data_IF_832242291232
#
_entry.id   IF_832242291232
#
_cell.length_a   1.000
_cell.length_b   1.000
_cell.length_c   1.000
_cell.angle_alpha   90.00
_cell.angle_beta   90.00
_cell.angle_gamma   90.00
#
_symmetry.space_group_name_H-M   'P 1'
#
loop_
_entity.id
_entity.type
_entity.pdbx_description
1 polymer ?
#
# COMPACT_ATOMS: atom_id res chain seq x y z
N UNK A 1 6.10 -8.27 38.53
CA UNK A 1 6.43 -7.68 37.82
C UNK A 1 6.53 -7.69 36.22
N UNK A 2 7.52 -8.49 36.16
CA UNK A 2 8.11 -8.85 34.91
C UNK A 2 6.66 -9.84 34.15
N UNK A 3 6.32 -10.80 35.15
CA UNK A 3 5.36 -11.38 34.35
C UNK A 3 3.76 -10.70 33.83
N UNK A 4 3.82 -9.40 34.47
CA UNK A 4 2.55 -8.65 33.62
C UNK A 4 3.12 -7.52 32.77
N UNK A 5 4.46 -7.53 32.45
CA UNK A 5 4.90 -6.79 31.57
C UNK A 5 4.76 -7.72 29.97
N UNK A 6 5.13 -9.27 30.87
CA UNK A 6 5.21 -10.03 29.30
C UNK A 6 3.69 -10.06 28.57
N UNK A 7 2.80 -10.51 29.58
CA UNK A 7 1.57 -10.58 29.65
C UNK A 7 0.58 -9.66 28.39
N UNK A 8 1.50 -8.20 28.02
CA UNK A 8 0.92 -7.00 27.55
C UNK A 8 1.81 -6.62 26.19
N UNK A 9 2.91 -7.64 26.23
CA UNK A 9 4.30 -7.42 25.57
C UNK A 9 3.30 -6.66 24.09
N UNK A 10 2.34 -7.40 23.20
CA UNK A 10 1.83 -7.17 22.05
C UNK A 10 1.25 -5.87 22.03
N UNK A 11 0.80 -4.68 23.08
CA UNK A 11 0.11 -3.79 23.15
C UNK A 11 1.42 -2.92 23.52
N UNK A 12 2.50 -3.60 24.05
CA UNK A 12 3.58 -2.02 25.22
C UNK A 12 4.72 -1.73 23.45
N UNK A 13 5.01 -3.18 22.62
CA UNK A 13 5.25 -2.88 21.55
C UNK A 13 5.12 -1.80 20.78
N UNK A 14 3.56 -1.19 20.60
CA UNK A 14 3.21 -0.64 19.75
C UNK A 14 4.03 0.76 20.22
N UNK A 15 5.26 1.43 19.24
CA UNK A 15 5.47 2.60 19.36
C UNK A 15 4.59 3.70 18.93
N UNK A 16 4.84 5.12 18.88
CA UNK A 16 4.17 6.47 18.45
C UNK A 16 4.50 5.88 16.72
N UNK A 17 5.38 5.67 16.20
CA UNK A 17 5.34 5.54 14.75
C UNK A 17 4.07 5.03 14.43
N UNK A 18 4.49 3.15 14.69
CA UNK A 18 3.70 1.98 14.68
C UNK A 18 1.87 3.00 14.62
N UNK A 19 1.88 3.59 15.89
CA UNK A 19 0.44 3.77 16.12
C UNK A 19 0.21 5.26 15.05
N UNK A 20 1.03 5.76 14.44
CA UNK A 20 1.11 6.83 13.59
C UNK A 20 0.46 6.34 12.43
N UNK A 21 1.48 5.32 12.09
CA UNK A 21 1.13 4.84 10.97
C UNK A 21 -0.56 3.64 10.57
N UNK A 22 -0.71 3.06 12.15
CA UNK A 22 -2.56 2.82 12.00
C UNK A 22 -3.06 3.21 11.76
N UNK A 23 -3.36 3.70 13.09
CA UNK A 23 -4.57 5.27 12.96
C UNK A 23 -4.55 6.20 12.60
N UNK A 24 -3.83 6.79 11.94
CA UNK A 24 -3.55 8.20 11.69
C UNK A 24 -2.56 9.25 12.62
N UNK A 25 -2.16 10.20 12.15
CA UNK A 25 -1.30 11.23 12.85
C UNK A 25 -2.16 12.00 14.18
N UNK A 26 -3.59 11.87 13.10
CA UNK A 26 -4.76 12.74 13.70
C UNK A 26 -5.62 11.86 15.03
N UNK A 27 -5.42 10.36 14.71
CA UNK A 27 -5.75 9.93 16.19
C UNK A 27 -4.95 10.02 17.05
N UNK A 28 -4.03 9.30 17.01
CA UNK A 28 -2.94 9.75 18.23
C UNK A 28 -2.61 10.53 18.82
N UNK A 29 -3.00 11.93 18.17
CA UNK A 29 -2.83 13.16 18.63
C UNK A 29 -3.97 13.62 19.83
N UNK A 30 -4.95 12.95 19.09
CA UNK A 30 -6.20 13.09 20.29
C UNK A 30 -6.60 12.15 21.59
N UNK A 31 -5.93 10.76 21.09
CA UNK A 31 -5.46 9.97 22.27
C UNK A 31 -4.62 10.52 23.14
N UNK A 32 -3.26 11.33 22.96
CA UNK A 32 -2.44 11.79 23.66
C UNK A 32 -3.33 12.82 24.61
N UNK A 33 -4.28 13.88 24.34
CA UNK A 33 -4.69 14.95 24.31
C UNK A 33 -5.46 14.28 25.41
N UNK A 34 -5.97 13.21 25.69
CA UNK A 34 -7.16 12.82 26.12
C UNK A 34 -6.23 11.93 27.64
N UNK A 35 -5.08 12.00 27.55
CA UNK A 35 -4.25 11.11 28.66
C UNK A 35 -3.29 12.68 29.30
N UNK A 36 -3.43 13.14 28.82
CA UNK A 36 -2.45 14.36 29.11
C UNK A 36 -4.05 15.17 30.33
N UNK A 37 -5.11 15.34 29.44
CA UNK A 37 -6.11 15.84 30.17
C UNK A 37 -6.37 14.84 31.56
N UNK A 38 -5.91 13.58 31.61
CA UNK A 38 -6.14 12.99 32.78
C UNK A 38 -7.73 12.03 32.26
N UNK A 39 -8.15 11.82 31.37
CA UNK A 39 -9.35 11.48 31.09
C UNK A 39 -9.81 10.35 30.85
N UNK A 40 -8.07 9.12 31.18
CA UNK A 40 -8.11 7.74 30.85
C UNK A 40 -8.11 7.19 32.38
N UNK A 41 -9.20 6.94 32.44
CA UNK A 41 -9.13 6.37 33.98
C UNK A 41 -9.56 4.86 34.05
N UNK A 42 -8.36 3.86 34.88
CA UNK A 42 -8.50 2.78 34.64
C UNK A 42 -9.96 2.19 35.61
N UNK A 43 -10.33 0.73 34.81
CA UNK A 43 -11.33 0.22 34.99
C UNK A 43 -11.30 -0.59 36.41
N UNK A 44 -12.34 -1.11 36.64
CA UNK A 44 -12.12 -2.37 37.55
C UNK A 44 -11.25 -4.23 37.45
N UNK A 45 -11.52 -4.34 35.87
CA UNK A 45 -10.68 -5.08 35.74
C UNK A 45 -9.35 -4.78 34.93
N UNK A 46 -8.27 -5.98 34.82
CA UNK A 46 -7.13 -5.92 34.28
C UNK A 46 -7.20 -5.13 32.64
N UNK A 47 -6.18 -4.22 32.27
CA UNK A 47 -6.34 -3.83 31.11
C UNK A 47 -7.98 -3.00 30.27
N UNK A 48 -8.81 -2.95 31.49
CA UNK A 48 -10.28 -1.75 31.16
C UNK A 48 -9.74 -0.69 31.40
N UNK A 49 -10.57 0.67 30.89
CA UNK A 49 -10.37 1.66 31.03
C UNK A 49 -11.41 2.21 29.94
N UNK A 50 -12.01 3.44 31.05
CA UNK A 50 -12.70 4.27 30.74
C UNK A 50 -12.26 5.95 30.08
N UNK A 51 -12.77 6.30 28.82
CA UNK A 51 -11.84 7.63 28.33
C UNK A 51 -13.56 8.30 27.07
N UNK A 52 -13.25 9.43 27.95
CA UNK A 52 -14.76 9.90 27.55
C UNK A 52 -16.09 9.77 27.69
N UNK A 53 -16.03 8.65 28.49
CA UNK A 53 -17.67 7.41 28.94
C UNK A 53 -17.66 6.37 28.22
N UNK A 54 -16.59 6.74 27.45
CA UNK A 54 -16.32 4.91 26.71
C UNK A 54 -15.80 4.09 27.33
N UNK A 55 -16.02 3.13 27.39
CA UNK A 55 -15.39 1.98 27.76
C UNK A 55 -14.64 0.64 27.02
N UNK A 56 -13.62 1.15 27.27
CA UNK A 56 -12.32 0.12 26.31
C UNK A 56 -11.76 -1.17 27.37
N UNK A 57 -11.87 -2.03 26.75
CA UNK A 57 -11.09 -3.58 27.27
C UNK A 57 -10.19 -3.78 26.23
N UNK A 58 -8.51 -3.70 26.71
CA UNK A 58 -7.39 -4.30 26.07
C UNK A 58 -7.43 -5.64 25.81
N UNK A 59 -6.69 -6.08 25.24
CA UNK A 59 -6.84 -7.96 25.33
C UNK A 59 -5.52 -8.14 25.34
N UNK A 60 -4.65 -8.48 25.91
CA UNK A 60 -3.23 -9.52 26.06
C UNK A 60 -3.01 -9.92 24.69
N UNK A 61 -3.88 -10.85 23.70
CA UNK A 61 -3.48 -11.30 22.51
C UNK A 61 -3.40 -10.04 21.59
N UNK A 62 -3.48 -8.56 22.09
CA UNK A 62 -2.91 -7.53 21.28
C UNK A 62 -4.10 -6.74 20.71
N UNK A 63 -3.70 -5.69 19.83
CA UNK A 63 -4.34 -4.80 19.29
C UNK A 63 -5.98 -5.56 18.70
N UNK A 64 -6.04 -6.49 17.98
CA UNK A 64 -7.09 -6.98 16.99
C UNK A 64 -8.00 -7.54 18.40
N UNK A 65 -8.17 -7.98 19.38
CA UNK A 65 -8.98 -8.33 20.51
C UNK A 65 -9.38 -7.34 21.42
N UNK A 66 -9.05 -5.94 21.19
CA UNK A 66 -8.88 -4.60 21.91
C UNK A 66 -10.70 -4.14 21.60
N UNK A 67 -11.66 -3.89 22.41
CA UNK A 67 -12.77 -3.77 22.12
C UNK A 67 -13.45 -2.42 22.69
N UNK A 68 -14.05 -1.86 22.28
CA UNK A 68 -14.67 -0.17 22.59
C UNK A 68 -15.82 0.09 22.45
N UNK A 69 -16.69 0.58 23.58
CA UNK A 69 -18.08 0.48 23.03
C UNK A 69 -18.41 1.89 21.90
N UNK A 70 -17.49 2.94 22.05
CA UNK A 70 -18.24 3.35 20.71
C UNK A 70 -17.99 2.91 19.47
N UNK A 71 -18.76 3.51 18.25
CA UNK A 71 -19.55 3.60 16.88
C UNK A 71 -18.34 3.02 16.06
N UNK A 72 -16.82 3.30 16.35
CA UNK A 72 -15.89 2.82 15.90
C UNK A 72 -15.58 1.60 15.06
N UNK A 73 -15.30 1.31 13.82
CA UNK A 73 -15.01 -0.10 13.55
C UNK A 73 -13.39 -0.70 13.75
N UNK A 74 -12.69 0.29 14.05
CA UNK A 74 -11.22 -0.16 13.93
C UNK A 74 -10.49 1.11 15.15
N UNK A 75 -9.55 1.46 14.71
CA UNK A 75 -9.14 2.75 15.42
C UNK A 75 -9.74 3.65 16.12
N UNK A 76 -9.71 4.07 17.29
CA UNK A 76 -10.79 5.34 17.92
C UNK A 76 -9.38 5.82 19.08
N UNK A 77 -9.96 7.06 19.24
CA UNK A 77 -8.87 7.77 20.25
C UNK A 77 -9.30 7.26 21.40
N UNK A 78 -10.49 6.55 21.71
CA UNK A 78 -10.26 5.61 23.48
C UNK A 78 -9.08 4.68 23.23
N UNK A 79 -9.34 4.14 22.52
CA UNK A 79 -8.33 2.74 22.37
C UNK A 79 -6.93 2.78 22.34
N UNK A 80 -7.07 3.95 21.75
CA UNK A 80 -5.69 4.41 21.60
C UNK A 80 -4.79 5.10 23.11
N UNK A 81 -5.85 5.81 23.54
CA UNK A 81 -5.19 6.52 24.88
C UNK A 81 -5.45 5.56 25.87
N UNK A 82 -6.42 4.39 25.70
CA UNK A 82 -5.81 3.19 26.52
C UNK A 82 -4.62 2.33 25.93
N UNK A 83 -3.83 2.39 25.29
CA UNK A 83 -2.67 1.64 25.07
C UNK A 83 -1.88 2.67 25.59
N UNK A 84 -1.79 4.11 25.82
CA UNK A 84 -0.76 4.91 26.02
C UNK A 84 -0.88 4.94 27.74
N UNK A 85 -1.72 4.59 28.55
CA UNK A 85 -1.97 4.64 29.53
C UNK A 85 -1.59 3.34 30.11
N UNK A 86 -1.59 2.59 29.51
CA UNK A 86 -0.91 1.17 29.83
C UNK A 86 0.52 1.45 29.65
N UNK A 87 1.11 1.92 28.52
CA UNK A 87 2.37 2.16 27.98
C UNK A 87 2.87 2.94 29.61
N UNK A 88 2.44 3.80 29.62
CA UNK A 88 2.68 4.80 30.43
C UNK A 88 2.98 4.15 31.98
N UNK A 89 1.82 3.27 32.34
CA UNK A 89 2.21 2.44 33.51
C UNK A 89 2.99 1.52 33.92
N UNK A 90 3.00 1.03 32.49
CA UNK A 90 4.47 0.07 32.46
C UNK A 90 5.41 0.76 32.90
N UNK A 91 5.84 1.97 32.20
CA UNK A 91 6.80 2.55 32.38
C UNK A 91 7.42 3.08 34.15
N UNK A 92 6.15 3.98 34.27
CA UNK A 92 5.95 3.93 35.64
C UNK A 92 6.70 2.58 36.75
N UNK A 93 6.04 1.37 36.53
CA UNK A 93 6.47 0.61 37.23
C UNK A 93 8.22 0.04 36.67
N UNK A 94 8.46 -0.01 36.28
CA UNK A 94 9.95 -0.13 36.25
C UNK A 94 10.85 0.66 37.68
N UNK A 95 11.32 -0.46 38.26
CA UNK A 95 12.27 0.78 39.05
C UNK A 95 13.07 1.24 39.13
N UNK A 96 13.39 2.58 39.07
CA UNK A 96 14.35 3.15 39.46
C UNK A 96 15.72 2.73 40.12
N UNK A 97 16.36 2.02 39.17
CA UNK A 97 17.28 1.85 39.93
C UNK A 97 18.39 3.23 40.60
N UNK A 98 17.83 3.72 42.01
CA UNK A 98 18.44 4.40 42.74
C UNK A 98 20.13 3.99 42.93
N UNK A 99 20.90 4.09 42.15
CA UNK A 99 22.49 4.27 42.60
C UNK A 99 22.54 4.70 43.50
N UNK A 100 22.90 4.56 44.85
CA UNK A 100 23.70 5.34 45.83
C UNK A 100 24.43 6.58 45.81
N UNK A 101 23.64 7.71 46.01
CA UNK A 101 24.48 9.14 45.98
C UNK A 101 25.21 8.76 47.37
N UNK A 102 26.74 8.93 47.29
CA UNK A 102 27.30 8.91 47.48
C UNK A 102 27.75 10.10 48.13
N UNK A 103 27.81 10.77 49.35
CA UNK A 103 27.95 12.11 49.83
C UNK A 103 29.62 12.13 50.02
N UNK A 104 30.09 12.99 49.12
CA UNK A 104 31.38 13.39 49.52
C UNK A 104 31.68 14.79 49.45
N UNK A 105 32.21 15.42 50.41
CA UNK A 105 32.14 16.66 50.85
C UNK A 105 33.51 17.08 50.48
N UNK A 106 33.84 17.84 50.14
CA UNK A 106 34.85 19.09 49.51
C UNK A 106 34.60 20.07 48.29
N UNK A 107 34.76 21.48 48.52
CA UNK A 107 34.63 22.75 47.41
C UNK A 107 36.23 22.73 47.17
N UNK A 108 35.54 23.86 45.52
CA UNK A 108 36.85 23.38 44.48
C UNK A 108 38.11 24.24 44.60
N UNK A 109 38.51 24.09 43.22
CA UNK A 109 39.37 25.25 43.03
C UNK A 109 40.24 24.30 41.52
N UNK A 110 40.62 25.10 40.83
CA UNK A 110 40.32 24.77 39.29
C UNK A 110 42.11 24.53 38.40
N UNK A 111 41.17 24.76 36.93
CA UNK A 111 42.06 24.79 35.65
C UNK A 111 43.06 23.95 34.81
N UNK A 112 42.70 23.41 33.81
CA UNK A 112 43.40 22.88 32.62
C UNK A 112 44.07 21.70 32.26
N UNK A 113 43.76 20.94 32.14
CA UNK A 113 44.23 20.40 30.80
C UNK A 113 43.77 18.98 30.30
N UNK A 114 43.50 19.74 28.75
CA UNK A 114 42.98 18.94 27.68
C UNK A 114 43.75 17.70 27.33
N UNK A 115 42.97 16.73 27.42
CA UNK A 115 44.09 15.31 26.83
C UNK A 115 42.46 14.19 26.88
N UNK A 116 42.58 13.89 25.68
CA UNK A 116 41.33 12.89 24.97
C UNK A 116 42.15 11.79 25.00
N UNK A 117 41.37 10.81 26.19
CA UNK A 117 41.68 8.98 25.78
C UNK A 117 39.93 9.00 25.05
N UNK A 118 39.72 8.66 23.72
CA UNK A 118 39.23 7.57 23.88
C UNK A 118 38.55 6.37 24.44
N UNK A 119 37.36 6.17 24.61
CA UNK A 119 36.34 5.47 25.36
C UNK A 119 35.18 4.76 24.45
N UNK A 120 35.58 3.95 23.09
CA UNK A 120 33.97 3.69 22.72
C UNK A 120 33.33 3.08 23.94
N UNK A 121 31.81 3.82 23.54
CA UNK A 121 30.41 3.19 23.83
C UNK A 121 30.03 2.32 23.15
N UNK A 122 30.13 1.08 23.15
CA UNK A 122 29.15 -0.03 22.36
C UNK A 122 27.95 0.04 23.22
N UNK A 123 26.78 0.84 21.65
CA UNK A 123 25.45 0.64 21.89
C UNK A 123 25.17 -0.95 22.22
N UNK A 124 23.52 -0.86 22.72
CA UNK A 124 22.85 -2.60 23.22
C UNK A 124 22.36 -3.00 21.57
N UNK A 125 23.02 -3.79 20.74
CA UNK A 125 22.66 -4.08 19.61
C UNK A 125 22.17 -5.13 19.86
N UNK A 126 21.49 -5.95 21.08
CA UNK A 126 21.18 -7.41 21.39
C UNK A 126 19.47 -7.55 21.11
N UNK A 127 18.53 -6.27 21.57
CA UNK A 127 17.54 -6.51 22.08
C UNK A 127 16.73 -6.95 20.35
N UNK A 128 16.82 -5.80 19.67
CA UNK A 128 16.31 -5.95 18.23
C UNK A 128 16.19 -6.53 17.63
N UNK A 129 17.59 -7.80 17.29
CA UNK A 129 17.58 -8.92 16.42
C UNK A 129 16.85 -10.18 16.82
N UNK A 130 16.60 -10.24 18.03
CA UNK A 130 16.05 -10.96 19.07
C UNK A 130 14.27 -10.75 18.89
N UNK A 131 13.94 -9.49 18.75
CA UNK A 131 13.04 -9.17 18.50
C UNK A 131 12.32 -9.29 17.14
N UNK A 132 13.02 -8.90 16.17
CA UNK A 132 13.14 -8.79 14.67
C UNK A 132 12.66 -10.61 14.02
N UNK A 133 13.54 -11.82 14.32
CA UNK A 133 13.41 -13.13 14.86
C UNK A 133 11.98 -13.85 15.13
N UNK A 134 11.75 -13.27 16.50
CA UNK A 134 10.22 -13.88 16.69
C UNK A 134 9.10 -13.47 16.23
N UNK A 135 9.29 -11.74 15.51
CA UNK A 135 8.42 -11.12 14.87
C UNK A 135 7.92 -12.42 13.03
N UNK A 136 9.43 -12.42 12.65
CA UNK A 136 9.39 -13.08 11.21
C UNK A 136 8.99 -14.89 11.79
N UNK A 137 9.66 -15.57 13.04
CA UNK A 137 8.82 -16.77 12.66
C UNK A 137 7.43 -16.88 13.00
N UNK A 138 6.82 -15.76 13.73
CA UNK A 138 5.18 -15.82 14.36
C UNK A 138 4.51 -15.93 12.89
N UNK A 139 5.17 -15.13 12.07
CA UNK A 139 4.76 -14.47 10.49
C UNK A 139 4.74 -15.91 9.35
N UNK A 140 6.03 -16.68 9.83
CA UNK A 140 6.38 -17.87 9.44
C UNK A 140 5.55 -19.01 9.68
N UNK A 141 4.86 -19.20 11.21
CA UNK A 141 4.68 -20.27 11.46
C UNK A 141 2.69 -20.39 11.81
N UNK A 142 1.99 -18.92 10.99
CA UNK A 142 1.04 -18.95 10.91
C UNK A 142 0.53 -20.30 9.69
N UNK A 143 -1.08 -20.64 9.62
CA UNK A 143 -0.89 -21.70 8.89
C UNK A 143 -1.99 -21.24 7.30
N UNK A 144 -1.65 -21.63 6.62
CA UNK A 144 -1.51 -20.96 4.98
C UNK A 144 -3.38 -21.54 5.17
N UNK A 145 -3.86 -22.80 5.52
CA UNK A 145 -5.41 -23.31 5.07
C UNK A 145 -5.79 -22.46 6.10
N UNK A 146 -5.81 -21.86 7.53
CA UNK A 146 -6.80 -20.75 8.31
C UNK A 146 -6.84 -19.67 7.47
N UNK A 147 -5.43 -19.02 6.71
CA UNK A 147 -5.78 -17.62 6.21
C UNK A 147 -6.67 -17.91 5.11
N UNK A 148 -6.38 -18.94 4.24
CA UNK A 148 -7.44 -19.09 3.50
C UNK A 148 -8.95 -19.24 3.39
N UNK A 149 -9.38 -19.80 4.57
CA UNK A 149 -10.62 -19.51 5.16
C UNK A 149 -10.84 -18.19 5.77
N UNK A 150 -10.22 -17.83 6.08
CA UNK A 150 -10.21 -16.38 6.75
C UNK A 150 -10.55 -14.97 5.44
N UNK A 151 -9.53 -15.42 4.67
CA UNK A 151 -9.62 -14.29 3.62
C UNK A 151 -10.55 -14.65 2.45
N UNK A 152 -11.61 -15.65 3.10
CA UNK A 152 -12.73 -15.87 2.05
C UNK A 152 -12.13 -16.01 0.79
N UNK A 153 -13.85 -16.97 -0.38
CA UNK A 153 -13.58 -17.22 -1.41
C UNK A 153 -13.03 -16.08 -2.53
N UNK A 154 -13.82 -14.71 -3.02
CA UNK A 154 -13.10 -13.37 -3.24
C UNK A 154 -12.38 -13.18 -2.90
N UNK A 155 -10.97 -13.41 -2.50
CA UNK A 155 -9.45 -13.20 -2.06
C UNK A 155 -8.93 -14.32 -2.68
N UNK A 156 -9.47 -15.53 -2.60
CA UNK A 156 -8.69 -16.90 -3.15
C UNK A 156 -8.48 -16.62 -4.33
N UNK A 157 -9.66 -16.16 -5.40
CA UNK A 157 -9.82 -15.95 -6.52
C UNK A 157 -8.64 -15.17 -7.11
N UNK A 158 -8.65 -13.93 -6.54
CA UNK A 158 -7.88 -12.89 -6.78
C UNK A 158 -6.55 -12.97 -6.33
N UNK A 159 -5.79 -14.07 -5.94
CA UNK A 159 -4.53 -14.22 -5.64
C UNK A 159 -3.69 -14.70 -6.61
N UNK A 160 -3.81 -15.37 -7.77
CA UNK A 160 -3.03 -15.65 -8.41
C UNK A 160 -2.78 -14.76 -9.34
N UNK A 161 -3.45 -13.83 -9.83
CA UNK A 161 -3.61 -12.73 -10.22
C UNK A 161 -3.00 -11.42 -9.43
N UNK A 162 -3.05 -11.48 -8.58
CA UNK A 162 -1.70 -9.98 -7.67
C UNK A 162 -0.53 -10.73 -7.26
N UNK A 163 -0.26 -11.98 -7.24
CA UNK A 163 1.14 -12.73 -6.82
C UNK A 163 1.80 -12.70 -8.73
N UNK A 164 1.00 -12.83 -9.68
CA UNK A 164 1.99 -12.52 -11.14
C UNK A 164 1.88 -10.74 -11.14
N UNK A 165 1.63 -10.14 -10.62
CA UNK A 165 1.88 -8.66 -10.41
C UNK A 165 2.75 -8.42 -9.52
N UNK A 166 3.43 -9.18 -7.97
CA UNK A 166 4.70 -8.99 -7.25
C UNK A 166 5.90 -9.10 -8.18
N UNK A 167 6.84 -8.28 -8.20
CA UNK A 167 8.63 -8.58 -8.60
C UNK A 167 8.93 -8.71 -7.76
N UNK A 168 8.85 -8.26 -6.33
CA UNK A 168 9.47 -8.48 -5.01
C UNK A 168 8.56 -8.06 -4.00
N UNK A 169 9.95 -8.84 -2.91
CA UNK A 169 8.93 -8.39 -1.58
C UNK A 169 9.91 -8.30 -0.37
N UNK A 170 9.99 -7.13 0.31
CA UNK A 170 10.68 -6.55 1.04
C UNK A 170 9.96 -6.06 2.07
N UNK A 171 10.44 -6.61 3.42
CA UNK A 171 9.87 -6.23 5.27
C UNK A 171 10.79 -5.04 5.90
N UNK A 172 10.48 -4.51 6.38
CA UNK A 172 10.79 -3.33 7.66
C UNK A 172 10.46 -3.86 8.96
N UNK A 173 11.31 -4.33 10.13
CA UNK A 173 10.89 -4.38 11.32
C UNK A 173 11.13 -3.48 11.74
N UNK A 174 9.53 -3.34 13.14
CA UNK A 174 10.03 -2.26 13.94
C UNK A 174 9.53 -3.17 15.07
N UNK A 175 10.14 -2.26 16.71
CA UNK A 175 9.02 -2.27 17.49
C UNK A 175 8.15 -2.91 17.58
N UNK A 176 7.45 -3.85 17.65
CA UNK A 176 6.03 -4.42 18.15
C UNK A 176 5.43 -4.98 16.70
N UNK A 177 6.05 -4.16 15.53
CA UNK A 177 5.23 -4.19 14.12
C UNK A 177 6.42 -4.82 13.00
N UNK A 178 5.86 -5.50 11.78
CA UNK A 178 6.71 -5.95 10.28
C UNK A 178 6.09 -4.86 9.38
N UNK A 179 6.25 -4.66 8.17
CA UNK A 179 5.70 -3.59 7.36
C UNK A 179 6.66 -4.92 6.20
N UNK A 180 5.14 -5.10 5.16
CA UNK A 180 5.67 -6.09 4.17
C UNK A 180 4.85 -4.63 2.70
N UNK A 181 6.42 -4.57 2.12
CA UNK A 181 6.64 -3.59 0.95
C UNK A 181 6.32 -5.25 -0.44
N UNK A 182 4.93 -4.78 -1.03
CA UNK A 182 5.07 -5.33 -2.22
C UNK A 182 4.98 -4.66 -3.56
N UNK A 183 6.64 -5.41 -3.87
CA UNK A 183 7.09 -4.50 -4.89
C UNK A 183 6.76 -4.81 -6.47
N UNK A 184 6.13 -3.80 -7.23
CA UNK A 184 4.99 -4.02 -8.55
C UNK A 184 3.83 -4.00 -8.05
N UNK A 185 3.25 -3.81 -6.67
CA UNK A 185 1.89 -3.31 -6.32
C UNK A 185 2.18 -2.07 -5.84
N UNK A 186 2.63 -1.68 -5.21
CA UNK A 186 2.89 -0.40 -4.62
C UNK A 186 2.04 -0.04 -3.43
N UNK A 187 1.94 -1.49 -2.92
CA UNK A 187 1.25 -1.73 -1.66
C UNK A 187 1.67 -2.23 -0.23
N UNK A 188 1.69 -1.82 0.55
CA UNK A 188 2.21 -2.36 2.03
C UNK A 188 1.18 -2.84 2.83
N UNK A 189 1.43 -4.11 3.55
CA UNK A 189 0.67 -4.30 4.76
C UNK A 189 1.22 -4.71 5.96
N UNK A 190 0.62 -4.09 6.76
CA UNK A 190 1.62 -3.69 8.26
C UNK A 190 1.20 -5.37 8.80
N UNK A 191 1.74 -5.95 9.40
CA UNK A 191 1.30 -6.99 10.80
C UNK A 191 1.44 -6.81 12.36
N UNK A 192 1.28 -6.87 12.96
CA UNK A 192 1.36 -6.73 14.84
C UNK A 192 1.65 -8.07 15.45
N UNK A 193 2.25 -7.74 16.01
CA UNK A 193 2.57 -8.73 16.62
C UNK A 193 1.54 -9.45 17.59
N UNK A 194 1.73 -10.94 17.85
CA UNK A 194 0.63 -11.74 18.16
C UNK A 194 -0.88 -11.87 17.34
N UNK A 195 -0.64 -10.97 16.89
CA UNK A 195 -2.22 -10.21 16.33
C UNK A 195 -2.83 -11.66 14.94
N UNK A 196 -1.86 -12.50 14.42
CA UNK A 196 -2.42 -13.02 13.26
C UNK A 196 -2.66 -12.67 12.39
N UNK A 197 -4.09 -13.03 11.71
CA UNK A 197 -4.74 -12.66 10.24
C UNK A 197 -5.55 -11.68 10.74
N UNK A 198 -5.98 -11.02 11.87
CA UNK A 198 -6.54 -9.88 12.64
C UNK A 198 -5.70 -8.95 12.67
N UNK A 199 -4.31 -8.72 13.06
CA UNK A 199 -3.03 -8.01 12.90
C UNK A 199 -2.69 -7.40 11.96
N UNK A 200 -3.21 -7.66 11.34
CA UNK A 200 -3.07 -7.41 9.91
C UNK A 200 -3.87 -6.31 9.18
N UNK A 201 -2.93 -4.92 8.36
CA UNK A 201 -3.81 -4.17 8.29
C UNK A 201 -3.04 -3.80 6.97
N UNK A 202 -3.87 -3.34 6.46
CA UNK A 202 -3.37 -2.36 4.92
C UNK A 202 -4.55 -1.19 4.39
N UNK A 203 -4.69 -0.50 3.26
CA UNK A 203 -5.60 0.54 3.20
C UNK A 203 -6.26 -0.43 1.87
N UNK A 204 -7.46 0.03 1.73
CA UNK A 204 -8.50 -0.86 1.08
C UNK A 204 -10.29 -0.93 1.44
N UNK A 205 -10.89 -1.49 0.84
CA UNK A 205 -12.18 -2.30 1.11
C UNK A 205 -11.95 -3.38 2.21
N UNK A 206 -12.69 -3.56 2.97
CA UNK A 206 -12.45 -4.94 3.48
C UNK A 206 -12.55 -6.19 2.54
N UNK A 207 -12.73 -6.21 1.25
CA UNK A 207 -12.89 -7.46 0.01
C UNK A 207 -11.13 -6.68 -0.18
N UNK A 208 -10.47 -6.05 -0.40
CA UNK A 208 -9.48 -5.52 -1.19
C UNK A 208 -8.28 -5.64 -0.09
N UNK A 209 -8.61 -5.39 1.27
CA UNK A 209 -7.92 -5.85 2.35
C UNK A 209 -7.48 -7.43 3.04
N UNK A 210 -8.36 -8.06 2.53
CA UNK A 210 -8.35 -9.73 2.39
C UNK A 210 -7.36 -10.00 1.63
N UNK A 211 -7.76 -9.65 0.18
CA UNK A 211 -6.72 -9.93 -0.69
C UNK A 211 -5.20 -9.75 -0.91
N UNK A 212 -4.90 -8.52 -0.56
CA UNK A 212 -3.97 -7.57 -0.22
C UNK A 212 -3.12 -8.61 1.06
N UNK A 213 -3.59 -8.85 2.18
CA UNK A 213 -3.13 -9.52 2.93
C UNK A 213 -3.08 -10.91 2.56
N UNK A 214 -3.41 -11.87 1.99
CA UNK A 214 -3.14 -13.31 1.36
C UNK A 214 -2.39 -13.18 0.37
N UNK A 215 -2.02 -11.83 -0.10
CA UNK A 215 -0.85 -11.78 -1.20
C UNK A 215 0.14 -11.72 -0.24
N UNK A 216 0.33 -10.85 0.46
CA UNK A 216 1.59 -10.70 1.12
C UNK A 216 2.39 -11.61 1.91
N UNK A 217 1.29 -12.30 2.90
CA UNK A 217 1.48 -13.88 3.38
C UNK A 217 2.05 -15.08 2.25
N UNK A 218 1.90 -15.21 1.22
CA UNK A 218 1.69 -15.59 0.02
C UNK A 218 3.02 -15.44 -0.57
N UNK A 219 3.50 -13.95 -0.76
CA UNK A 219 4.77 -13.84 -1.50
C UNK A 219 5.97 -13.79 -0.03
N UNK A 220 5.45 -13.42 0.71
CA UNK A 220 6.37 -13.73 2.11
C UNK A 220 6.65 -15.32 2.31
N UNK A 221 6.23 -16.38 2.34
CA UNK A 221 5.81 -17.43 2.82
C UNK A 221 6.85 -17.98 0.87
N UNK A 222 6.55 -17.66 0.12
CA UNK A 222 7.22 -18.28 -0.97
C UNK A 222 8.44 -17.69 -0.78
N UNK A 223 8.81 -16.56 -0.94
CA UNK A 223 10.12 -16.03 -0.65
C UNK A 223 10.90 -16.76 0.31
N UNK A 224 10.64 -17.11 1.43
CA UNK A 224 10.87 -17.94 2.40
C UNK A 224 10.66 -19.69 2.53
N UNK A 225 10.62 -19.81 1.16
CA UNK A 225 11.12 -21.51 0.25
C UNK A 225 9.83 -22.71 0.87
N UNK A 226 8.78 -21.73 1.59
CA UNK A 226 8.00 -22.61 2.13
C UNK A 226 7.05 -23.14 1.11
N UNK A 227 6.46 -24.82 1.10
CA UNK A 227 5.58 -25.34 0.06
C UNK A 227 4.45 -24.45 1.01
N UNK A 228 3.73 -24.13 -0.65
CA UNK A 228 2.34 -23.83 -0.24
C UNK A 228 1.32 -24.51 -0.56
N UNK A 229 0.00 -24.64 0.35
CA UNK A 229 -1.12 -25.40 -0.98
C UNK A 229 -1.68 -24.59 -1.97
N UNK A 230 -2.34 -25.32 -2.87
CA UNK A 230 -3.04 -24.54 -3.83
C UNK A 230 -3.99 -23.29 -3.14
N UNK A 231 -3.64 -22.33 -3.69
CA UNK A 231 -4.54 -20.76 -3.52
C UNK A 231 -6.40 -21.25 -3.88
N UNK A 232 -6.56 -22.24 -4.60
CA UNK A 232 -7.82 -22.44 -5.04
C UNK A 232 -8.17 -23.72 -4.32
N UNK A 233 -7.76 -24.56 -3.58
CA UNK A 233 -7.66 -26.03 -2.92
C UNK A 233 -9.10 -25.33 -2.13
N UNK A 234 -10.35 -26.57 -2.10
CA UNK A 234 -10.89 -25.83 -1.38
C UNK A 234 -10.69 -26.77 0.17
N UNK A 235 -10.80 -25.99 1.54
CA UNK A 235 -10.56 -26.27 2.44
C UNK A 235 -12.16 -27.16 2.52
N UNK A 236 -12.16 -28.21 3.90
CA UNK A 236 -13.00 -29.09 3.49
C UNK A 236 -14.85 -28.76 3.64
N UNK A 237 -15.48 -29.13 2.95
CA UNK A 237 -16.94 -28.72 2.80
C UNK A 237 -17.70 -27.57 1.53
N UNK A 238 -17.71 -28.74 0.31
CA UNK A 238 -18.94 -28.42 0.12
C UNK A 238 -19.70 -27.23 -0.84
N UNK A 239 -18.25 -25.97 -0.52
CA UNK A 239 -19.30 -25.11 -1.64
C UNK A 239 -18.80 -24.79 -2.93
N UNK A 240 -19.56 -24.42 -4.09
CA UNK A 240 -19.66 -24.50 -5.07
C UNK A 240 -19.33 -22.63 -5.07
N UNK A 241 -18.29 -22.81 -5.20
CA UNK A 241 -17.79 -20.61 -5.77
C UNK A 241 -18.02 -21.06 -7.29
N UNK A 242 -18.93 -20.08 -7.60
CA UNK A 242 -18.69 -20.29 -9.10
C UNK A 242 -17.81 -18.68 -9.71
N UNK A 243 -17.78 -19.27 -10.66
CA UNK A 243 -16.96 -17.63 -11.03
C UNK A 243 -17.29 -16.17 -10.94
N UNK A 244 -19.08 -16.21 -11.04
CA UNK A 244 -19.76 -15.61 -11.06
C UNK A 244 -19.43 -14.07 -9.82
N UNK A 245 -19.17 -14.78 -8.95
CA UNK A 245 -18.93 -13.61 -7.55
C UNK A 245 -18.03 -13.08 -7.81
N UNK A 246 -16.97 -13.45 -8.06
CA UNK A 246 -15.60 -12.38 -8.46
C UNK A 246 -16.05 -11.52 -9.60
N UNK A 247 -16.61 -12.39 -10.88
CA UNK A 247 -16.96 -10.70 -11.71
C UNK A 247 -17.75 -9.90 -11.37
N UNK A 248 -19.15 -10.00 -10.27
CA UNK A 248 -20.09 -9.64 -10.47
C UNK A 248 -19.59 -8.11 -9.27
N UNK A 249 -17.87 -8.56 -8.28
CA UNK A 249 -17.38 -7.72 -7.53
C UNK A 249 -17.04 -6.60 -8.54
N UNK A 250 -15.81 -7.51 -9.67
CA UNK A 250 -15.45 -6.55 -10.15
C UNK A 250 -16.25 -5.51 -11.04
N UNK A 251 -17.23 -6.18 -11.24
CA UNK A 251 -18.37 -4.97 -12.41
C UNK A 251 -18.82 -4.22 -11.34
N UNK A 252 -19.27 -4.59 -10.29
CA UNK A 252 -19.70 -3.44 -8.86
C UNK A 252 -18.50 -2.24 -8.63
N UNK A 253 -17.50 -2.82 -8.93
CA UNK A 253 -16.07 -1.57 -8.49
C UNK A 253 -15.79 -1.24 -9.67
N UNK A 254 -16.26 -1.69 -10.83
CA UNK A 254 -16.23 -0.41 -12.19
C UNK A 254 -17.65 0.41 -12.17
N UNK A 255 -18.63 0.13 -11.67
CA UNK A 255 -19.85 1.01 -11.34
C UNK A 255 -19.52 1.94 -10.78
N UNK A 256 -19.49 1.82 -9.63
CA UNK A 256 -18.28 2.62 -8.54
C UNK A 256 -17.51 3.52 -8.91
N UNK A 257 -16.60 3.49 -9.76
CA UNK A 257 -15.75 4.26 -10.55
C UNK A 257 -16.40 5.08 -11.53
N UNK A 258 -17.33 4.28 -12.35
CA UNK A 258 -18.26 5.61 -12.95
C UNK A 258 -19.21 6.26 -12.52
N UNK A 259 -19.59 6.24 -11.09
CA UNK A 259 -20.49 7.02 -10.52
C UNK A 259 -19.59 8.19 -9.77
N UNK A 260 -18.26 7.55 -9.40
CA UNK A 260 -17.44 8.76 -8.51
C UNK A 260 -16.92 9.78 -10.00
N UNK A 261 -16.43 9.42 -11.36
CA UNK A 261 -16.28 9.92 -12.36
C UNK A 261 -17.39 10.63 -12.20
N UNK A 262 -18.53 10.40 -12.63
CA UNK A 262 -19.61 11.37 -12.66
C UNK A 262 -20.06 12.27 -11.71
N UNK A 263 -19.62 12.20 -11.08
CA UNK A 263 -20.18 13.10 -9.35
C UNK A 263 -18.61 14.34 -9.56
N UNK A 264 -17.81 13.76 -10.03
CA UNK A 264 -16.57 14.75 -10.09
C UNK A 264 -16.99 15.38 -11.24
N UNK A 265 -17.71 15.45 -12.32
CA UNK A 265 -18.01 16.16 -13.42
C UNK A 265 -19.39 16.76 -13.06
N UNK A 266 -20.27 16.27 -12.13
CA UNK A 266 -21.45 17.51 -11.81
C UNK A 266 -20.97 18.41 -10.61
N UNK A 267 -20.20 18.25 -9.76
CA UNK A 267 -19.43 18.88 -9.20
C UNK A 267 -18.64 20.44 -9.32
N UNK A 268 -18.24 19.69 -10.54
CA UNK A 268 -17.42 20.96 -11.76
C UNK A 268 -16.02 20.76 -10.75
N UNK A 269 -15.07 20.44 -12.22
CA UNK A 269 -13.82 20.20 -11.86
C UNK A 269 -12.92 21.35 -11.34
N UNK A 270 -12.89 22.82 -11.01
CA UNK A 270 -13.04 23.66 -10.71
C UNK A 270 -12.82 23.53 -8.84
N UNK A 271 -14.09 22.74 -8.64
CA UNK A 271 -14.86 22.99 -7.25
C UNK A 271 -14.19 21.22 -6.64
N UNK A 272 -13.43 20.86 -6.70
CA UNK A 272 -12.81 19.56 -6.47
C UNK A 272 -12.70 19.89 -5.18
N UNK A 273 -13.36 18.83 -4.02
CA UNK A 273 -13.11 18.87 -2.24
C UNK A 273 -11.86 17.84 -2.13
N UNK A 274 -11.25 17.91 -1.26
CA UNK A 274 -9.82 16.83 -1.01
C UNK A 274 -10.78 15.80 -1.17
N UNK A 275 -11.85 15.38 -0.22
CA UNK A 275 -12.45 14.28 -0.14
C UNK A 275 -12.96 13.68 -1.29
N UNK A 276 -12.95 13.82 -2.43
CA UNK A 276 -13.16 13.57 -3.63
C UNK A 276 -11.89 12.80 -4.02
N UNK A 277 -10.97 13.31 -3.43
CA UNK A 277 -9.71 12.82 -4.23
C UNK A 277 -9.44 11.71 -3.11
N UNK A 278 -9.89 11.73 -2.31
CA UNK A 278 -9.60 10.80 -1.67
C UNK A 278 -10.13 8.99 -1.27
N UNK A 279 -11.52 9.84 -2.08
CA UNK A 279 -12.35 8.59 -2.60
C UNK A 279 -11.92 7.85 -3.94
N UNK A 280 -11.71 8.84 -4.93
CA UNK A 280 -10.79 8.52 -5.73
C UNK A 280 -9.37 7.36 -5.59
N UNK A 281 -8.89 8.09 -4.85
CA UNK A 281 -7.55 7.58 -4.28
C UNK A 281 -7.70 6.06 -3.63
N UNK A 282 -8.81 5.88 -2.72
CA UNK A 282 -9.46 5.00 -1.98
C UNK A 282 -9.93 3.93 -3.78
N UNK A 283 -10.84 4.11 -4.57
CA UNK A 283 -10.76 2.97 -5.72
C UNK A 283 -9.77 2.46 -6.34
N UNK A 284 -9.08 3.65 -6.27
CA UNK A 284 -7.39 3.10 -6.88
C UNK A 284 -6.76 1.77 -6.41
N UNK A 285 -6.89 2.28 -5.09
CA UNK A 285 -6.27 0.64 -4.09
C UNK A 285 -7.22 -0.44 -4.30
N UNK A 286 -8.57 -0.08 -4.58
CA UNK A 286 -9.10 -1.25 -4.58
C UNK A 286 -9.60 -1.89 -6.35
N UNK A 287 -9.39 -1.06 -6.99
CA UNK A 287 -8.94 -1.49 -8.55
C UNK A 287 -7.46 -2.42 -8.52
N UNK A 288 -6.33 -1.90 -7.81
CA UNK A 288 -5.60 -2.37 -7.50
C UNK A 288 -5.77 -4.09 -7.21
N UNK A 289 -6.21 -4.21 -5.75
CA UNK A 289 -6.39 -5.45 -5.17
C UNK A 289 -7.51 -6.46 -5.54
N UNK A 290 -8.22 -5.78 -6.59
CA UNK A 290 -8.86 -6.73 -8.06
C UNK A 290 -8.27 -7.15 -8.67
N UNK A 291 -6.68 -6.89 -8.84
CA UNK A 291 -5.83 -7.03 -9.52
C UNK A 291 -6.17 -6.34 -11.15
N UNK A 292 -6.79 -5.12 -11.11
CA UNK A 292 -6.64 -4.38 -12.39
C UNK A 292 -5.94 -2.71 -12.44
N UNK A 293 -4.23 -3.03 -12.80
CA UNK A 293 -3.57 -2.89 -12.12
C UNK A 293 -3.75 -1.50 -13.27
N UNK A 294 -3.91 -1.34 -14.51
CA UNK A 294 -4.21 -0.36 -15.99
C UNK A 294 -5.54 0.18 -15.39
N UNK A 295 -6.73 0.53 -14.14
CA UNK A 295 -7.30 1.20 -13.88
C UNK A 295 -7.15 1.62 -12.38
N UNK A 296 -6.30 1.07 -12.03
CA UNK A 296 -5.29 1.86 -10.36
C UNK A 296 -4.41 2.72 -11.43
N UNK A 297 -3.99 2.47 -12.18
CA UNK A 297 -3.12 3.80 -12.49
C UNK A 297 -3.66 4.96 -13.12
N UNK A 298 -4.63 4.62 -13.91
CA UNK A 298 -5.76 5.35 -14.42
C UNK A 298 -6.33 6.50 -13.41
N UNK A 299 -6.74 5.94 -12.38
CA UNK A 299 -7.16 6.65 -10.98
C UNK A 299 -6.10 7.19 -10.16
N UNK A 300 -4.85 6.62 -10.68
CA UNK A 300 -3.84 7.60 -9.51
C UNK A 300 -3.92 8.43 -10.16
N UNK A 301 -3.31 8.69 -11.68
CA UNK A 301 -3.47 9.57 -12.58
C UNK A 301 -4.34 11.24 -12.84
N UNK A 302 -5.43 10.45 -12.23
CA UNK A 302 -6.79 11.32 -11.90
C UNK A 302 -6.45 11.72 -10.72
N UNK A 303 -6.12 11.64 -9.71
CA UNK A 303 -6.08 11.92 -8.73
C UNK A 303 -4.98 13.41 -8.31
N UNK A 304 -3.77 12.70 -9.45
CA UNK A 304 -2.45 13.61 -9.27
C UNK A 304 -3.25 14.83 -9.82
N UNK A 305 -3.49 14.77 -11.68
CA UNK A 305 -4.32 15.68 -11.96
C UNK A 305 -4.95 16.43 -11.27
N UNK A 306 -5.95 15.78 -10.49
CA UNK A 306 -6.86 16.48 -9.71
C UNK A 306 -6.70 17.42 -8.48
N UNK A 307 -5.40 16.90 -7.92
CA UNK A 307 -4.72 17.61 -6.79
C UNK A 307 -3.78 18.49 -7.41
N UNK A 308 -3.37 18.73 -8.56
CA UNK A 308 -2.56 19.86 -9.54
C UNK A 308 -3.30 21.01 -9.81
N UNK A 309 -4.87 20.42 -10.42
CA UNK A 309 -5.95 21.25 -10.52
C UNK A 309 -6.37 22.24 -9.29
N UNK A 310 -6.53 21.74 -8.28
CA UNK A 310 -6.34 22.57 -7.00
C UNK A 310 -5.49 23.33 -6.22
N UNK A 311 -4.43 22.98 -6.62
CA UNK A 311 -3.32 23.69 -6.47
C UNK A 311 -3.11 24.90 -7.57
N UNK A 312 -3.84 24.98 -8.36
CA UNK A 312 -3.82 26.02 -9.62
C UNK A 312 -2.51 25.80 -10.46
N UNK A 313 -2.08 24.74 -10.65
CA UNK A 313 -0.68 24.48 -11.51
C UNK A 313 -0.90 25.11 -13.09
N UNK A 314 -0.69 25.90 -13.43
CA UNK A 314 -0.46 26.26 -14.92
C UNK A 314 0.47 25.34 -15.94
N UNK A 315 0.32 24.07 -15.62
CA UNK A 315 0.76 23.15 -16.28
C UNK A 315 -0.35 21.80 -16.58
N UNK A 316 -1.81 22.45 -15.72
CA UNK A 316 -2.90 21.38 -16.33
C UNK A 316 -3.94 22.39 -16.70
N UNK A 317 -4.86 22.19 -17.40
CA UNK A 317 -6.02 22.81 -17.56
C UNK A 317 -7.58 21.55 -17.58
N UNK A 318 -8.76 22.18 -17.28
CA UNK A 318 -9.43 21.51 -16.76
C UNK A 318 -9.61 20.41 -18.52
N UNK A 319 -9.60 20.77 -19.69
CA UNK A 319 -9.49 19.96 -20.87
C UNK A 319 -8.87 18.85 -20.81
N UNK A 320 -7.39 19.16 -20.21
CA UNK A 320 -7.08 17.65 -20.09
C UNK A 320 -7.10 16.80 -19.06
N UNK A 321 -7.84 17.54 -18.00
CA UNK A 321 -8.53 16.28 -16.72
C UNK A 321 -9.42 15.69 -17.30
N UNK A 322 -10.59 16.60 -18.32
CA UNK A 322 -11.80 16.25 -19.16
C UNK A 322 -11.72 14.97 -19.95
N UNK A 323 -10.42 15.09 -20.44
CA UNK A 323 -9.75 14.10 -21.16
C UNK A 323 -9.76 12.61 -20.73
N UNK A 324 -8.67 12.84 -19.66
CA UNK A 324 -8.58 11.84 -18.91
C UNK A 324 -9.61 11.13 -17.78
N UNK A 325 -10.88 12.05 -17.52
CA UNK A 325 -11.94 11.22 -17.35
C UNK A 325 -12.45 10.57 -18.03
N UNK A 326 -12.76 11.15 -19.39
CA UNK A 326 -13.29 10.43 -20.60
C UNK A 326 -12.61 8.81 -21.43
N UNK A 327 -11.44 8.75 -21.06
CA UNK A 327 -10.42 8.01 -21.04
C UNK A 327 -11.02 6.81 -19.92
N UNK A 328 -11.10 7.42 -18.77
CA UNK A 328 -11.50 6.50 -17.85
C UNK A 328 -12.77 5.58 -18.00
N UNK A 329 -13.84 6.48 -18.12
CA UNK A 329 -15.39 6.31 -18.37
C UNK A 329 -15.10 5.29 -19.24
N UNK A 330 -14.88 5.35 -20.36
CA UNK A 330 -14.50 4.38 -21.68
C UNK A 330 -14.22 3.19 -21.67
N UNK A 331 -12.90 2.91 -20.68
CA UNK A 331 -12.39 2.08 -20.44
C UNK A 331 -13.23 1.17 -19.54
N UNK A 332 -14.01 2.03 -18.20
CA UNK A 332 -14.52 1.44 -17.47
C UNK A 332 -15.69 0.52 -18.61
N UNK A 333 -16.60 1.48 -19.02
CA UNK A 333 -17.91 1.10 -20.13
C UNK A 333 -17.03 -0.43 -21.14
N UNK A 334 -16.02 -0.31 -21.55
CA UNK A 334 -15.19 -1.64 -22.83
C UNK A 334 -15.16 -2.66 -21.63
N UNK A 335 -14.60 -2.15 -20.68
CA UNK A 335 -14.51 -3.74 -19.51
C UNK A 335 -15.31 -4.41 -19.06
N UNK A 336 -16.64 -4.13 -18.72
CA UNK A 336 -17.86 -4.41 -18.41
C UNK A 336 -18.60 -5.01 -19.51
N UNK A 337 -18.61 -4.50 -21.25
CA UNK A 337 -18.92 -5.22 -21.85
C UNK A 337 -17.91 -6.51 -22.63
N UNK A 338 -16.64 -6.22 -22.15
CA UNK A 338 -15.46 -7.32 -22.64
C UNK A 338 -16.30 -8.74 -22.28
N UNK A 339 -15.62 -10.06 -23.44
CA UNK A 339 -15.58 -11.16 -22.69
C UNK A 339 -14.22 -11.12 -21.75
N UNK A 340 -13.96 -12.27 -21.12
CA UNK A 340 -12.87 -12.93 -20.16
C UNK A 340 -11.39 -12.53 -20.62
N UNK A 341 -11.16 -12.67 -22.14
CA UNK A 341 -9.79 -12.60 -22.60
C UNK A 341 -9.78 -10.89 -22.87
N UNK A 342 -10.71 -10.61 -23.27
CA UNK A 342 -10.76 -9.19 -23.50
C UNK A 342 -10.59 -8.17 -22.18
N UNK A 343 -11.17 -8.86 -21.00
CA UNK A 343 -10.73 -8.52 -19.98
C UNK A 343 -9.36 -8.20 -19.40
N UNK A 344 -9.13 -9.51 -19.82
CA UNK A 344 -7.32 -9.56 -18.78
C UNK A 344 -6.65 -8.81 -20.18
N UNK A 345 -6.32 -9.00 -21.03
CA UNK A 345 -5.80 -7.70 -21.93
C UNK A 345 -6.27 -6.44 -21.38
N UNK A 346 -7.23 -5.81 -20.98
CA UNK A 346 -7.34 -4.24 -20.71
C UNK A 346 -7.17 -4.35 -19.13
N UNK A 347 -7.09 -5.23 -18.30
CA UNK A 347 -6.61 -4.79 -17.19
C UNK A 347 -5.10 -4.64 -16.43
N UNK A 348 -4.60 -5.07 -17.89
CA UNK A 348 -3.25 -4.58 -17.51
C UNK A 348 -2.08 -6.11 -17.15
N UNK A 349 -0.89 -5.86 -17.22
CA UNK A 349 -0.20 -6.32 -16.62
C UNK A 349 1.12 -6.14 -16.44
N UNK A 350 1.95 -6.78 -15.31
CA UNK A 350 3.41 -6.46 -15.32
C UNK A 350 3.77 -6.46 -16.56
N UNK A 351 4.51 -4.97 -16.54
CA UNK A 351 5.60 -4.60 -17.90
C UNK A 351 6.72 -5.78 -17.74
N UNK A 352 6.48 -6.71 -18.10
CA UNK A 352 7.99 -7.44 -17.82
C UNK A 352 8.83 -7.24 -19.88
N UNK A 353 9.49 -6.84 -19.70
CA UNK A 353 10.46 -6.51 -20.85
C UNK A 353 10.81 -7.89 -21.08
N UNK A 354 10.29 -8.76 -21.88
CA UNK A 354 10.62 -10.08 -21.85
C UNK A 354 11.38 -9.61 -23.45
N UNK A 355 12.87 -9.92 -23.68
CA UNK A 355 13.28 -9.97 -25.02
C UNK A 355 13.01 -11.30 -25.46
N UNK A 356 12.26 -11.07 -26.69
CA UNK A 356 11.95 -12.31 -27.26
C UNK A 356 11.98 -12.35 -28.70
N UNK A 357 12.60 -13.26 -29.34
CA UNK A 357 12.84 -13.36 -30.74
C UNK A 357 11.25 -13.35 -31.71
N UNK A 358 11.08 -12.81 -32.25
CA UNK A 358 9.24 -12.57 -32.84
C UNK A 358 9.37 -12.12 -34.09
N UNK A 359 8.83 -12.81 -35.17
CA UNK A 359 8.48 -12.97 -36.60
C UNK A 359 7.48 -12.09 -36.28
N UNK A 360 7.52 -10.77 -36.72
CA UNK A 360 6.82 -9.88 -36.94
C UNK A 360 6.14 -9.52 -38.51
N UNK A 361 4.93 -9.54 -38.84
CA UNK A 361 4.53 -8.79 -39.83
C UNK A 361 3.15 -7.33 -39.66
N UNK A 362 4.54 -6.38 -40.09
CA UNK A 362 3.90 -5.28 -39.45
C UNK A 362 3.45 -4.11 -40.30
N UNK A 363 2.12 -3.88 -40.76
CA UNK A 363 1.67 -2.97 -41.05
C UNK A 363 1.69 -1.61 -40.28
N UNK A 364 2.11 -0.40 -40.91
CA UNK A 364 2.22 1.03 -40.27
C UNK A 364 0.37 1.63 -40.27
N UNK A 365 0.26 1.54 -39.05
CA UNK A 365 -1.13 2.44 -38.84
C UNK A 365 -1.43 3.38 -38.99
N UNK A 366 -0.28 4.52 -37.81
CA UNK A 366 0.38 5.63 -38.08
C UNK A 366 1.12 6.15 -36.95
N UNK A 367 1.32 7.56 -36.77
CA UNK A 367 2.57 7.76 -35.71
C UNK A 367 2.11 9.31 -35.18
N UNK A 368 2.59 9.19 -33.86
CA UNK A 368 2.30 11.04 -33.46
C UNK A 368 3.32 11.36 -32.55
N UNK A 369 3.81 11.86 -32.58
CA UNK A 369 4.35 13.17 -31.64
C UNK A 369 4.18 13.76 -30.36
N UNK A 370 5.01 13.66 -29.28
CA UNK A 370 4.11 13.73 -28.29
C UNK A 370 5.21 14.46 -26.92
N UNK A 371 5.13 15.35 -26.23
CA UNK A 371 5.40 16.25 -25.58
C UNK A 371 4.97 16.18 -24.36
N UNK A 372 5.50 16.23 -22.92
CA UNK A 372 4.91 15.84 -21.59
C UNK A 372 5.49 17.34 -20.96
N UNK A 373 4.71 17.38 -19.96
CA UNK A 373 4.65 18.66 -18.77
C UNK A 373 6.03 18.91 -18.90
N UNK A 374 6.93 17.82 -18.39
CA UNK A 374 8.52 17.76 -17.51
C UNK A 374 9.36 17.32 -18.59
N UNK A 375 9.04 18.05 -20.16
CA UNK A 375 10.30 18.88 -21.21
C UNK A 375 10.08 17.37 -21.94
N UNK A 376 9.92 15.90 -21.42
CA UNK A 376 9.99 14.80 -22.04
C UNK A 376 9.18 14.82 -23.68
N UNK A 377 9.95 14.05 -23.99
CA UNK A 377 9.58 14.43 -25.75
C UNK A 377 9.79 13.15 -26.53
N UNK A 378 8.91 12.53 -27.47
CA UNK A 378 8.86 11.36 -27.87
C UNK A 378 7.50 10.89 -28.99
N UNK A 379 8.52 9.80 -29.95
CA UNK A 379 7.73 9.27 -30.92
C UNK A 379 6.93 8.37 -31.03
N UNK A 380 5.24 8.26 -30.64
CA UNK A 380 5.09 6.58 -30.99
C UNK A 380 4.48 6.13 -31.86
N UNK A 381 4.80 4.86 -32.74
CA UNK A 381 3.99 4.51 -33.88
C UNK A 381 3.01 3.69 -33.40
N UNK A 382 1.81 3.21 -34.24
CA UNK A 382 0.80 2.40 -34.13
C UNK A 382 1.09 1.04 -35.45
N UNK A 383 1.26 0.06 -34.70
CA UNK A 383 1.91 -0.94 -35.91
C UNK A 383 0.64 -2.23 -35.77
N UNK A 384 -0.34 -2.06 -37.04
CA UNK A 384 -0.88 -3.72 -37.30
C UNK A 384 0.29 -4.95 -37.01
N UNK A 385 -0.09 -5.79 -36.42
CA UNK A 385 0.12 -6.96 -36.55
C UNK A 385 -0.60 -7.91 -37.44
N UNK A 386 -0.34 -8.10 -38.84
CA UNK A 386 -0.74 -9.00 -39.50
C UNK A 386 -1.57 -10.74 -39.22
N UNK A 387 0.24 -11.07 -38.37
CA UNK A 387 0.25 -12.53 -37.83
C UNK A 387 -1.06 -12.78 -36.67
N UNK A 388 -0.56 -11.69 -35.40
CA UNK A 388 -1.21 -11.93 -34.76
C UNK A 388 -2.88 -11.17 -34.66
N UNK A 389 -3.11 -10.68 -35.89
CA UNK A 389 -4.43 -9.32 -35.86
C UNK A 389 -4.52 -8.46 -34.88
N UNK A 390 -3.71 -8.32 -34.23
CA UNK A 390 -3.16 -6.65 -33.08
C UNK A 390 -2.88 -5.48 -33.30
N UNK A 391 -3.08 -4.50 -32.68
CA UNK A 391 -2.23 -3.05 -33.00
C UNK A 391 -1.42 -3.70 -31.85
N UNK A 392 0.20 -3.12 -32.29
CA UNK A 392 1.50 -2.91 -31.59
C UNK A 392 1.09 -1.29 -31.24
N UNK A 393 2.66 -1.06 -30.44
CA UNK A 393 3.31 0.27 -30.59
C UNK A 393 4.37 0.50 -30.10
N UNK A 394 4.90 0.86 -31.05
CA UNK A 394 6.20 1.35 -30.73
C UNK A 394 6.59 2.78 -30.11
N UNK A 395 7.26 2.86 -28.86
CA UNK A 395 7.59 4.62 -28.12
C UNK A 395 9.15 4.64 -28.19
N UNK A 396 9.78 5.33 -28.95
CA UNK A 396 10.65 5.98 -28.47
C UNK A 396 10.54 7.54 -28.15
N UNK A 397 11.56 7.70 -27.03
CA UNK A 397 11.36 8.86 -26.14
C UNK A 397 12.87 9.10 -25.48
N UNK A 398 13.03 10.59 -25.06
CA UNK A 398 13.81 10.86 -24.41
C UNK A 398 13.57 12.25 -23.07
N UNK A 399 13.95 11.85 -22.05
CA UNK A 399 13.64 13.02 -20.98
C UNK A 399 13.88 14.40 -21.56
N UNK A 400 14.09 15.67 -20.82
CA UNK A 400 14.02 16.79 -21.36
C UNK A 400 16.12 16.83 -20.92
N UNK A 401 15.94 17.72 -21.73
CA UNK A 401 17.63 17.88 -22.04
C UNK A 401 18.65 16.66 -22.33
N UNK A 402 17.85 15.55 -22.13
CA UNK A 402 18.79 14.45 -22.79
C UNK A 402 19.83 13.87 -23.84
N UNK A 403 18.62 14.52 -25.57
CA UNK A 403 19.43 14.76 -26.47
C UNK A 403 18.30 15.59 -27.10
N UNK A 404 19.23 16.82 -27.90
CA UNK A 404 18.67 18.10 -27.94
C UNK A 404 18.78 18.02 -30.09
N UNK A 405 19.39 16.70 -29.84
CA UNK A 405 19.10 16.45 -31.49
C UNK A 405 17.85 15.35 -32.11
N UNK A 406 17.41 14.73 -30.88
CA UNK A 406 15.66 14.34 -30.59
C UNK A 406 15.13 14.94 -31.00
N UNK A 407 14.95 15.61 -32.33
CA UNK A 407 13.46 16.51 -33.05
C UNK A 407 12.45 15.73 -33.70
N UNK A 408 11.08 16.34 -33.74
CA UNK A 408 10.11 15.88 -34.33
C UNK A 408 10.55 14.95 -35.94
N UNK A 409 11.34 16.49 -36.34
CA UNK A 409 12.14 16.22 -37.79
C UNK A 409 12.82 14.92 -38.07
N UNK A 410 13.80 14.62 -36.98
CA UNK A 410 14.97 14.18 -36.56
C UNK A 410 14.11 12.60 -36.77
N UNK A 411 12.78 12.19 -35.72
CA UNK A 411 12.80 11.04 -35.33
C UNK A 411 12.08 10.59 -36.85
N UNK A 412 11.49 11.09 -37.19
CA UNK A 412 10.55 10.89 -38.78
C UNK A 412 11.21 10.43 -39.81
N UNK A 413 12.70 10.73 -40.36
CA UNK A 413 13.40 10.38 -41.23
C UNK A 413 14.83 8.99 -40.54
N UNK A 414 14.77 8.47 -39.44
CA UNK A 414 15.23 7.95 -38.84
C UNK A 414 14.22 6.84 -38.69
N UNK A 415 15.04 5.28 -38.59
CA UNK A 415 14.42 3.94 -38.40
C UNK A 415 14.41 3.93 -36.76
N UNK A 416 13.30 3.69 -36.37
CA UNK A 416 13.30 2.56 -35.17
C UNK A 416 13.71 2.06 -33.91
N UNK A 417 14.27 1.20 -35.02
CA UNK A 417 14.96 -0.08 -35.02
C UNK A 417 16.04 -0.87 -36.08
N UNK A 418 16.31 -1.52 -35.17
CA UNK A 418 17.05 -2.32 -36.68
C UNK A 418 16.21 -3.39 -37.62
N UNK A 419 15.80 -2.86 -39.30
CA UNK A 419 15.43 -3.65 -40.08
C UNK A 419 13.45 -3.17 -40.04
N UNK A 420 13.20 -1.65 -39.70
CA UNK A 420 11.68 -1.25 -39.72
C UNK A 420 12.30 0.20 -40.78
N UNK A 421 12.07 0.59 -41.33
CA UNK A 421 11.55 2.01 -42.73
C UNK A 421 11.47 2.92 -41.84
N UNK A 422 12.10 3.90 -42.09
CA UNK A 422 11.55 5.44 -41.40
C UNK A 422 10.34 5.85 -41.39
N UNK A 423 9.55 6.53 -40.36
CA UNK A 423 8.20 7.21 -40.34
C UNK A 423 7.85 7.63 -41.25
N UNK A 424 8.60 8.12 -42.11
CA UNK A 424 8.26 9.27 -43.22
C UNK A 424 8.19 8.36 -44.63
N UNK A 425 8.60 6.90 -44.68
CA UNK A 425 8.19 5.87 -45.75
C UNK A 425 6.58 5.58 -45.52
N UNK A 426 6.66 5.71 -44.76
CA UNK A 426 4.55 5.69 -44.41
C UNK A 426 3.37 6.91 -44.89
N UNK A 427 4.19 7.65 -45.59
CA UNK A 427 3.31 8.49 -46.67
C UNK A 427 3.49 8.27 -48.05
N UNK A 428 4.36 7.30 -48.07
CA UNK A 428 4.60 7.13 -49.69
C UNK A 428 4.05 5.71 -49.67
#
# INVERSE_FOLDING_TARGET
>A
MTARREHWQALLALDADTLTELAGAGLLRRGLKELEAGQVLPGEEDGQFEVDGQRVQLDPRGWAHARCSCPAPHWCKHRIAAILALQQQAEQAQPVAIAPVEVDSAEPDPVMANAIPTGSSAAPASDDSAAESALLAELAELDPLHCLRLAGSAARQRLPRLLAQIDGVRWVVRPGSLRIELDGLEQVVSYLRHGGWAGMHCEGSASSQAALKLAALWAFWRQNGRPLPDSQARPGDGEVASTEPAEAATALLLQTVQTELHRWLRAGLSQLAPTDLERMARLAIDARADALPALAGRLRQLVDSGRRLRARDDQIDEGALLRELAGCQAWCSTMLGADVDGRRQLAGGPRRFVEQEVALDLLVAGAHWWTRPGGARGLSVLLWDERARRLRRCSQARGDGADLSFTRAAIWSAPLWTGLASPERLLD
#
